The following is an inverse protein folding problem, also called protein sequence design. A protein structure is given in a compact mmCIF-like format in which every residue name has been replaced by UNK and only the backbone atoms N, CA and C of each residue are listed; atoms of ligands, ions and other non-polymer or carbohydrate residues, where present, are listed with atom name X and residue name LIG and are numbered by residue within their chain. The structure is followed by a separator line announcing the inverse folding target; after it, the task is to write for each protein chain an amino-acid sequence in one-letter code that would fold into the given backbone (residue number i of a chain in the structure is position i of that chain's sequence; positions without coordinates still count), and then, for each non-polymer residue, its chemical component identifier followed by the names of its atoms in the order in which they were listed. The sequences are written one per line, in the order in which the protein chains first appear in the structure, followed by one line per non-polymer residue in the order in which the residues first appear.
data_IF_830643507190
#
_entry.id   IF_830643507190
#
_cell.length_a   1.000
_cell.length_b   1.000
_cell.length_c   1.000
_cell.angle_alpha   90.00
_cell.angle_beta   90.00
_cell.angle_gamma   90.00
#
_symmetry.space_group_name_H-M   'P 1'
#
loop_
_entity.id
_entity.type
_entity.pdbx_description
1 polymer ?
#
# COMPACT_ATOMS: atom_id res chain seq x y z
N UNK A 1 -10.64 12.58 -7.58
CA UNK A 1 -10.09 11.22 -6.12
C UNK A 1 -8.70 10.89 -5.89
N UNK A 2 -8.27 11.73 -5.07
CA UNK A 2 -7.39 11.02 -4.34
C UNK A 2 -6.74 9.70 -4.58
N UNK A 3 -6.14 9.15 -4.93
CA UNK A 3 -5.84 7.80 -4.56
C UNK A 3 -4.46 7.59 -3.67
N UNK A 4 -4.94 7.17 -2.62
CA UNK A 4 -3.99 6.64 -1.37
C UNK A 4 -2.94 5.84 -1.82
N UNK A 5 -1.61 5.71 -1.10
CA UNK A 5 -0.33 4.93 -1.21
C UNK A 5 -0.41 4.52 0.28
N UNK A 6 0.02 3.48 0.44
CA UNK A 6 0.38 2.34 1.92
C UNK A 6 1.92 2.31 1.95
N UNK A 7 2.45 3.20 2.84
CA UNK A 7 3.84 3.02 3.05
C UNK A 7 4.15 1.56 3.32
N UNK A 8 5.51 0.89 2.50
CA UNK A 8 6.22 0.04 2.79
C UNK A 8 6.74 -0.46 3.99
N UNK A 9 7.11 0.88 4.97
CA UNK A 9 7.76 0.55 5.60
C UNK A 9 7.19 1.17 7.17
N UNK A 10 6.37 2.08 7.71
CA UNK A 10 5.67 2.09 8.33
C UNK A 10 3.73 1.91 8.52
N UNK A 11 3.39 1.18 7.25
CA UNK A 11 1.96 1.01 7.08
C UNK A 11 1.31 2.25 7.36
N UNK A 12 1.98 4.09 6.95
CA UNK A 12 1.00 4.48 7.15
C UNK A 12 0.17 5.00 5.83
N UNK A 13 -0.76 5.47 5.31
CA UNK A 13 -1.70 5.75 4.20
C UNK A 13 -1.34 7.27 4.04
N UNK A 14 -1.21 7.44 3.19
CA UNK A 14 -0.69 8.66 2.40
C UNK A 14 -0.89 9.24 1.23
N UNK A 15 -0.62 10.15 1.05
CA UNK A 15 -1.44 10.67 -0.58
C UNK A 15 -0.57 10.24 -1.92
N UNK A 16 -1.03 9.62 -2.34
CA UNK A 16 0.04 8.92 -3.91
C UNK A 16 0.37 10.29 -4.62
N UNK A 17 -0.12 11.52 -4.87
CA UNK A 17 -0.36 12.23 -5.70
C UNK A 17 -1.30 11.84 -7.23
N UNK A 18 -1.75 11.18 -7.05
CA UNK A 18 -2.37 10.59 -8.12
C UNK A 18 -3.68 10.98 -7.82
N UNK A 19 -4.62 11.72 -8.71
CA UNK A 19 -6.47 12.00 -8.68
C UNK A 19 -6.32 11.35 -10.09
N UNK A 20 -7.61 10.85 -9.93
CA UNK A 20 -8.52 10.17 -10.73
C UNK A 20 -10.18 10.67 -10.93
N UNK A 21 -10.29 10.76 -11.81
CA UNK A 21 -11.76 11.47 -11.68
C UNK A 21 -12.80 11.23 -13.04
N UNK A 22 -13.58 10.36 -12.19
CA UNK A 22 -14.79 10.06 -13.47
C UNK A 22 -14.05 9.11 -14.64
N UNK A 23 -13.64 7.90 -14.38
CA UNK A 23 -12.82 7.31 -15.00
C UNK A 23 -13.10 6.07 -15.07
N UNK A 24 -13.69 5.18 -16.48
CA UNK A 24 -13.38 3.51 -15.82
C UNK A 24 -12.25 2.70 -16.07
N UNK A 25 -12.32 1.76 -16.26
CA UNK A 25 -11.44 0.47 -16.39
C UNK A 25 -9.49 1.28 -16.02
N UNK A 26 -9.41 2.06 -15.45
CA UNK A 26 -7.93 2.10 -14.66
C UNK A 26 -7.71 0.91 -14.14
N UNK A 27 -6.05 1.05 -14.88
CA UNK A 27 -5.73 -0.26 -14.48
C UNK A 27 -4.14 0.29 -13.41
N UNK A 28 -4.23 -0.18 -12.41
CA UNK A 28 -2.63 0.21 -11.46
C UNK A 28 -2.25 -1.12 -11.36
N UNK A 29 -0.84 -0.99 -11.81
CA UNK A 29 0.24 -1.92 -11.73
C UNK A 29 1.89 -1.82 -11.36
N UNK A 30 2.32 -2.26 -10.17
CA UNK A 30 3.49 -1.79 -9.59
C UNK A 30 3.97 -0.46 -9.00
N UNK A 31 2.77 0.15 -9.21
CA UNK A 31 2.53 1.57 -9.02
C UNK A 31 3.40 1.90 -7.65
N UNK A 32 4.49 3.06 -7.17
CA UNK A 32 5.09 3.38 -6.17
C UNK A 32 4.94 4.87 -6.02
N UNK A 33 4.98 5.69 -4.74
CA UNK A 33 4.65 6.92 -4.05
C UNK A 33 5.39 7.50 -2.50
N UNK A 34 5.71 8.41 -2.97
CA UNK A 34 6.95 9.15 -1.89
C UNK A 34 7.45 10.34 -1.91
N UNK A 35 8.27 10.79 -1.00
CA UNK A 35 8.20 10.16 0.56
C UNK A 35 6.89 10.29 1.46
N UNK A 36 6.78 9.06 2.22
CA UNK A 36 5.86 9.02 3.13
C UNK A 36 6.47 10.16 4.14
N UNK A 37 4.92 10.69 4.37
CA UNK A 37 4.85 11.53 5.30
C UNK A 37 5.96 11.52 6.91
N UNK A 38 5.43 10.24 7.27
CA UNK A 38 5.89 9.87 8.60
C UNK A 38 7.31 9.26 8.46
N UNK A 39 7.54 8.53 8.06
CA UNK A 39 9.16 7.77 7.86
C UNK A 39 9.87 8.39 6.69
N UNK A 40 9.29 9.12 5.69
CA UNK A 40 10.24 9.17 4.72
C UNK A 40 10.21 7.71 3.62
N UNK A 41 9.94 7.00 3.72
CA UNK A 41 10.27 5.54 2.72
C UNK A 41 9.10 5.77 2.00
N UNK A 42 9.10 4.68 0.87
CA UNK A 42 8.28 4.65 -0.24
C UNK A 42 7.22 3.71 0.59
N UNK A 43 5.95 3.81 -0.36
CA UNK A 43 4.84 3.12 -0.62
C UNK A 43 4.60 3.08 -1.72
N UNK A 44 3.39 1.98 -1.69
CA UNK A 44 2.81 1.09 -2.96
C UNK A 44 1.01 2.20 -3.15
N UNK A 45 0.68 1.82 -4.18
CA UNK A 45 -0.84 2.00 -4.94
C UNK A 45 -0.95 0.47 -4.64
N UNK A 46 -2.39 -0.16 -4.30
CA UNK A 46 -2.75 -1.25 -4.97
C UNK A 46 -3.17 -1.57 -6.55
N UNK A 47 -2.49 -2.43 -6.36
CA UNK A 47 -2.71 -3.22 -7.86
C UNK A 47 -4.02 -3.29 -8.02
N UNK A 48 -4.24 -3.64 -9.60
CA UNK A 48 -5.69 -4.08 -9.71
C UNK A 48 -6.88 -3.18 -10.86
N UNK A 49 -8.13 -3.17 -11.53
CA UNK A 49 -8.62 -2.86 -12.37
C UNK A 49 -10.02 -1.73 -11.51
N UNK A 50 -9.50 -0.47 -11.73
CA UNK A 50 -11.10 0.26 -11.09
C UNK A 50 -11.61 1.00 -12.05
N UNK A 51 -12.95 1.32 -11.60
CA UNK A 51 -13.78 2.20 -12.20
C UNK A 51 -13.94 3.40 -10.87
N UNK A 52 -13.64 4.71 -11.29
CA UNK A 52 -13.40 5.82 -10.11
C UNK A 52 -15.23 6.47 -10.77
N UNK A 53 -16.36 5.99 -10.37
CA UNK A 53 -17.67 7.24 -10.93
C UNK A 53 -17.91 7.89 -9.56
N UNK A 54 -17.80 9.54 -10.32
CA UNK A 54 -18.53 10.00 -9.08
C UNK A 54 -17.22 9.94 -7.79
N UNK A 55 -17.76 9.47 -6.82
CA UNK A 55 -17.27 9.65 -5.53
C UNK A 55 -17.25 8.10 -4.74
N UNK A 56 -17.39 6.99 -5.63
CA UNK A 56 -17.37 5.79 -5.72
C UNK A 56 -16.09 5.31 -5.92
N UNK A 57 -15.36 3.99 -6.25
CA UNK A 57 -14.52 3.12 -6.75
C UNK A 57 -15.42 1.75 -6.46
N UNK A 58 -15.28 1.60 -7.69
CA UNK A 58 -15.82 0.22 -8.13
C UNK A 58 -14.01 -0.60 -8.23
N UNK A 59 -14.09 -1.57 -7.40
CA UNK A 59 -13.42 -2.58 -7.96
C UNK A 59 -13.78 -3.36 -9.05
N UNK A 60 -13.70 -3.28 -10.33
CA UNK A 60 -14.02 -4.54 -11.08
C UNK A 60 -13.06 -6.02 -10.85
N UNK A 61 -11.79 -5.93 -10.86
CA UNK A 61 -11.08 -7.02 -10.36
C UNK A 61 -10.17 -6.87 -9.01
N UNK A 62 -10.23 -7.13 -7.93
CA UNK A 62 -9.04 -6.99 -6.94
C UNK A 62 -8.10 -7.90 -7.34
N UNK A 63 -7.25 -8.24 -7.20
CA UNK A 63 -6.03 -9.62 -7.49
C UNK A 63 -6.43 -10.97 -6.61
N UNK A 64 -6.91 -11.62 -7.70
CA UNK A 64 -7.72 -12.75 -7.05
C UNK A 64 -6.73 -13.92 -5.90
N UNK A 65 -5.64 -12.92 -5.96
CA UNK A 65 -4.28 -13.59 -5.29
C UNK A 65 -5.03 -13.77 -3.52
N UNK A 66 -5.59 -12.43 -3.08
CA UNK A 66 -5.66 -12.33 -1.76
C UNK A 66 -6.85 -13.20 -1.35
N UNK A 67 -7.46 -13.66 -1.76
CA UNK A 67 -8.74 -14.96 -1.61
C UNK A 67 -7.96 -16.19 -1.76
N UNK A 68 -6.91 -16.35 -2.43
CA UNK A 68 -6.23 -17.56 -2.45
C UNK A 68 -5.23 -17.77 -1.23
N UNK A 69 -4.73 -16.78 -1.05
CA UNK A 69 -3.80 -16.54 0.15
C UNK A 69 -4.37 -16.58 1.26
N UNK A 70 -5.69 -16.45 1.72
CA UNK A 70 -6.68 -15.96 3.04
C UNK A 70 -7.01 -17.73 3.27
N UNK A 71 -7.00 -18.37 1.86
CA UNK A 71 -8.05 -19.90 1.89
C UNK A 71 -6.61 -20.69 2.29
N UNK A 72 -5.32 -20.31 1.57
CA UNK A 72 -3.85 -21.16 2.21
C UNK A 72 -3.55 -20.87 3.60
N UNK A 73 -3.73 -19.68 4.31
CA UNK A 73 -3.08 -19.29 5.30
C UNK A 73 -4.30 -19.94 6.60
N UNK A 74 -5.49 -20.45 6.31
CA UNK A 74 -6.57 -20.64 6.73
C UNK A 74 -6.49 -23.05 7.00
N UNK A 75 -5.62 -23.09 6.06
CA UNK A 75 -5.23 -24.24 5.63
C UNK A 75 -4.30 -24.33 6.38
N UNK A 76 -3.60 -23.68 6.46
CA UNK A 76 -1.94 -23.83 7.42
C UNK A 76 -2.42 -23.69 8.82
N UNK A 77 -3.43 -22.70 9.42
CA UNK A 77 -3.61 -22.55 10.38
C UNK A 77 -4.76 -23.98 11.09
N UNK A 78 -5.28 -24.52 10.16
CA UNK A 78 -6.44 -26.08 10.36
C UNK A 78 -5.59 -26.59 10.81
N UNK A 79 -4.39 -27.07 9.86
CA UNK A 79 -3.32 -28.13 9.88
C UNK A 79 -2.72 -28.28 11.45
N UNK A 80 -2.43 -26.83 11.67
CA UNK A 80 -1.22 -26.53 12.61
C UNK A 80 -2.51 -26.79 13.77
N UNK A 81 -3.72 -26.57 14.50
CA UNK A 81 -4.41 -26.91 14.88
C UNK A 81 -4.70 -28.41 15.37
N UNK A 82 -5.31 -29.09 14.24
CA UNK A 82 -5.22 -30.23 13.75
C UNK A 82 -4.17 -31.28 14.28
N UNK A 83 -3.12 -31.08 13.88
CA UNK A 83 -1.42 -31.77 14.21
C UNK A 83 -0.49 -31.52 15.68
N UNK A 84 -1.42 -30.30 16.31
CA UNK A 84 -0.63 -29.91 17.56
C UNK A 84 0.41 -29.42 17.40
N UNK A 85 0.75 -28.38 16.42
CA UNK A 85 1.95 -27.81 16.11
C UNK A 85 2.74 -27.28 17.53
N UNK A 86 3.77 -26.53 17.06
CA UNK A 86 4.43 -25.21 18.39
C UNK A 86 4.26 -23.92 18.02
N UNK A 87 3.86 -23.28 18.30
CA UNK A 87 4.15 -21.63 18.02
C UNK A 87 5.29 -21.46 16.71
N UNK A 88 6.56 -21.96 17.25
CA UNK A 88 8.03 -21.72 16.42
C UNK A 88 7.65 -22.76 15.26
N UNK A 89 6.72 -23.74 15.40
CA UNK A 89 7.11 -24.08 13.32
C UNK A 89 5.72 -23.75 12.56
N UNK A 90 4.35 -23.36 13.17
CA UNK A 90 3.46 -22.76 12.71
C UNK A 90 4.38 -21.61 12.05
N UNK A 91 4.62 -20.54 12.78
CA UNK A 91 5.73 -19.04 12.65
C UNK A 91 6.81 -19.90 11.12
N UNK A 92 7.83 -20.71 11.40
CA UNK A 92 8.38 -21.32 10.20
C UNK A 92 7.51 -21.99 8.63
N UNK A 93 6.28 -22.56 8.84
CA UNK A 93 5.55 -22.58 7.79
C UNK A 93 4.63 -21.62 7.35
N UNK A 94 4.35 -20.49 7.77
CA UNK A 94 4.08 -19.20 7.72
C UNK A 94 4.70 -18.40 6.72
N UNK A 95 6.13 -18.94 7.36
CA UNK A 95 7.42 -17.54 6.24
C UNK A 95 7.94 -18.38 5.21
N UNK A 96 7.33 -19.73 5.29
CA UNK A 96 7.75 -21.02 3.98
C UNK A 96 6.59 -20.52 2.64
N UNK A 97 5.93 -20.59 3.57
CA UNK A 97 4.58 -21.11 2.37
C UNK A 97 3.55 -19.65 1.54
N UNK A 98 3.99 -18.44 2.87
CA UNK A 98 3.38 -17.56 2.17
C UNK A 98 4.46 -16.14 2.96
N UNK A 99 5.65 -15.81 1.80
CA UNK A 99 6.19 -15.25 2.49
C UNK A 99 5.72 -13.95 2.49
N UNK A 100 4.70 -13.15 1.78
CA UNK A 100 3.95 -11.99 2.30
C UNK A 100 3.11 -11.74 3.35
N UNK A 101 3.08 -12.59 4.11
CA UNK A 101 2.49 -12.92 5.12
C UNK A 101 3.20 -12.88 6.52
N UNK A 102 4.61 -12.95 6.05
CA UNK A 102 5.51 -13.56 6.87
C UNK A 102 5.78 -12.72 8.27
N UNK A 103 5.32 -11.55 8.29
CA UNK A 103 5.09 -10.43 9.33
C UNK A 103 3.10 -10.65 10.22
N UNK A 104 3.24 -11.75 9.86
CA UNK A 104 2.26 -12.31 10.80
C UNK A 104 2.54 -13.47 11.68
N UNK A 105 3.51 -14.13 11.20
CA UNK A 105 4.35 -15.08 12.24
C UNK A 105 4.67 -14.75 13.24
N UNK A 106 4.81 -12.94 13.37
CA UNK A 106 5.84 -12.82 14.28
C UNK A 106 4.31 -11.93 15.13
N UNK A 107 3.51 -12.30 14.69
CA UNK A 107 2.19 -11.83 15.60
C UNK A 107 1.57 -12.92 16.85
N UNK A 108 2.23 -14.41 15.85
CA UNK A 108 2.00 -15.47 16.63
C UNK A 108 2.04 -15.59 18.65
N UNK A 109 0.91 -15.83 19.34
CA UNK A 109 0.86 -16.24 21.04
C UNK A 109 2.25 -17.04 21.02
N UNK A 110 2.74 -17.28 22.20
CA UNK A 110 4.14 -17.71 22.50
C UNK A 110 3.64 -18.89 23.38
N UNK A 111 2.28 -19.13 23.73
CA UNK A 111 2.25 -20.45 24.93
C UNK A 111 0.92 -21.15 23.58
N UNK A 112 1.22 -22.11 23.85
CA UNK A 112 0.21 -23.23 22.80
C UNK A 112 -1.10 -22.81 22.99
N UNK A 113 -1.78 -23.06 24.14
CA UNK A 113 -3.27 -22.21 24.60
C UNK A 113 -3.58 -20.92 24.10
N UNK A 114 -2.62 -20.42 24.22
CA UNK A 114 -3.12 -19.04 23.10
C UNK A 114 -3.03 -18.83 21.83
N UNK A 115 -2.63 -19.94 21.23
CA UNK A 115 -1.71 -20.02 19.89
C UNK A 115 -3.08 -20.49 19.46
N UNK A 116 -4.01 -21.93 20.22
CA UNK A 116 -5.04 -22.72 19.63
C UNK A 116 -5.96 -21.19 19.77
N UNK A 117 -6.58 -20.85 20.77
CA UNK A 117 -7.37 -19.89 20.69
C UNK A 117 -7.13 -18.75 20.08
N UNK A 118 -6.19 -17.78 19.58
CA UNK A 118 -5.84 -17.24 18.60
C UNK A 118 -6.08 -17.92 17.17
N UNK A 119 -5.92 -19.06 16.86
CA UNK A 119 -6.25 -19.54 15.63
C UNK A 119 -7.32 -19.76 14.98
N UNK A 120 -7.94 -20.05 16.47
CA UNK A 120 -9.60 -20.32 16.27
C UNK A 120 -10.53 -19.05 16.07
N UNK A 121 -9.89 -17.86 16.64
CA UNK A 121 -10.43 -16.77 16.59
C UNK A 121 -10.14 -16.36 14.84
N UNK A 122 -8.86 -16.35 14.55
CA UNK A 122 -8.58 -15.98 13.12
C UNK A 122 -9.59 -16.54 12.06
N UNK A 123 -9.49 -18.48 11.76
CA UNK A 123 -10.53 -19.06 10.89
C UNK A 123 -11.91 -18.48 11.23
N UNK A 124 -12.50 -18.56 12.47
CA UNK A 124 -14.05 -17.82 12.46
C UNK A 124 -13.96 -16.57 11.71
N UNK A 125 -13.17 -15.17 12.08
CA UNK A 125 -13.21 -14.11 11.02
C UNK A 125 -13.45 -14.65 9.80
N UNK A 126 -11.70 -15.08 9.02
CA UNK A 126 -12.07 -15.27 7.89
C UNK A 126 -12.89 -15.91 7.44
N UNK A 127 -13.78 -16.98 8.08
CA UNK A 127 -15.25 -17.98 7.54
C UNK A 127 -16.10 -17.02 7.68
N UNK A 128 -16.51 -15.62 8.37
CA UNK A 128 -17.10 -15.01 8.24
C UNK A 128 -17.38 -13.64 7.34
N UNK A 129 -16.60 -13.85 7.24
CA UNK A 129 -15.70 -12.60 5.90
C UNK A 129 -15.83 -13.41 4.46
N UNK A 130 -15.56 -14.36 4.76
CA UNK A 130 -16.21 -15.33 3.37
C UNK A 130 -17.40 -15.96 3.27
N UNK A 131 -18.46 -15.70 3.94
CA UNK A 131 -19.35 -16.87 4.08
C UNK A 131 -20.91 -15.87 4.06
N UNK A 132 -20.26 -14.29 3.90
CA UNK A 132 -21.45 -13.31 3.17
C UNK A 132 -21.56 -13.29 1.58
N UNK A 133 -21.45 -14.27 1.23
CA UNK A 133 -21.73 -14.01 -0.31
C UNK A 133 -22.70 -15.83 -1.20
N UNK A 134 -23.51 -15.39 -0.66
CA UNK A 134 -24.61 -16.19 -1.21
C UNK A 134 -25.47 -15.67 -2.39
N UNK A 135 -25.58 -15.14 -3.45
CA UNK A 135 -26.21 -14.39 -4.19
C UNK A 135 -25.79 -13.44 -4.25
N UNK A 136 -25.54 -13.20 -5.81
CA UNK A 136 -25.69 -11.44 -6.46
C UNK A 136 -24.20 -11.02 -6.49
N UNK A 137 -24.12 -10.42 -7.88
CA UNK A 137 -23.36 -9.39 -8.48
C UNK A 137 -22.69 -8.45 -7.97
N UNK A 138 -22.49 -8.52 -6.33
CA UNK A 138 -22.36 -6.86 -5.49
C UNK A 138 -20.67 -6.88 -5.82
N UNK A 139 -20.57 -5.82 -6.67
CA UNK A 139 -19.66 -4.86 -7.18
C UNK A 139 -19.90 -4.21 -5.37
N UNK A 140 -18.70 -4.18 -4.61
CA UNK A 140 -19.24 -3.25 -3.17
C UNK A 140 -18.61 -1.96 -3.30
N UNK A 141 -19.76 -1.49 -3.32
CA UNK A 141 -19.79 -0.09 -3.73
C UNK A 141 -19.82 0.41 -2.32
N UNK A 142 -18.20 1.13 -1.90
CA UNK A 142 -18.08 1.74 -0.65
C UNK A 142 -17.83 3.68 -1.26
N UNK A 143 -18.42 4.19 -0.34
CA UNK A 143 -18.09 5.68 -0.43
C UNK A 143 -16.86 5.90 -0.21
N UNK A 144 -15.87 6.18 -1.35
CA UNK A 144 -14.51 6.25 -0.57
C UNK A 144 -14.48 7.24 0.06
N UNK A 145 -14.48 8.68 -1.01
CA UNK A 145 -13.97 9.91 -0.74
C UNK A 145 -13.66 10.39 1.15
N UNK A 146 -15.04 10.14 1.71
CA UNK A 146 -15.20 10.41 3.01
C UNK A 146 -13.72 9.73 4.23
N UNK A 147 -13.70 8.36 3.99
CA UNK A 147 -12.56 7.35 4.81
C UNK A 147 -11.57 7.83 4.30
N UNK A 148 -10.97 7.93 2.90
CA UNK A 148 -9.77 8.05 2.39
C UNK A 148 -9.23 9.26 3.03
N UNK A 149 -9.97 10.42 2.73
CA UNK A 149 -9.99 12.05 3.26
C UNK A 149 -9.60 12.18 5.02
N UNK A 150 -10.46 11.18 5.57
CA UNK A 150 -9.98 10.82 7.27
C UNK A 150 -8.70 10.18 7.42
N UNK A 151 -8.42 9.14 6.44
CA UNK A 151 -7.15 8.71 7.20
C UNK A 151 -6.18 8.97 6.24
N UNK A 152 -6.24 10.15 5.32
CA UNK A 152 -5.47 10.93 5.18
C UNK A 152 -4.71 12.25 5.89
N UNK A 153 -5.77 12.35 6.80
CA UNK A 153 -6.27 13.62 8.42
C UNK A 153 -5.45 12.80 9.15
N UNK A 154 -5.51 12.03 9.13
CA UNK A 154 -5.02 11.14 10.56
C UNK A 154 -3.60 10.90 10.33
N UNK A 155 -2.94 10.63 9.38
CA UNK A 155 -1.48 10.52 8.85
C UNK A 155 -0.93 11.52 9.09
N UNK A 156 -1.41 12.91 8.76
CA UNK A 156 -1.19 14.31 8.66
C UNK A 156 -0.78 14.72 9.99
N UNK A 157 -1.77 14.31 11.14
CA UNK A 157 -1.78 14.94 12.46
C UNK A 157 -0.42 13.32 12.76
N UNK A 158 -0.55 12.37 12.84
CA UNK A 158 1.00 11.66 13.04
C UNK A 158 2.82 12.50 12.57
N UNK A 159 2.22 13.06 11.30
CA UNK A 159 3.16 13.35 10.37
C UNK A 159 3.62 14.69 11.46
N UNK A 160 3.53 15.50 12.31
CA UNK A 160 3.98 16.26 12.80
C UNK A 160 5.50 16.14 13.16
N UNK A 161 6.95 16.77 12.84
CA UNK A 161 8.04 16.27 13.09
C UNK A 161 7.69 16.63 14.68
N UNK A 162 8.55 15.78 15.17
CA UNK A 162 9.49 16.67 16.77
C UNK A 162 10.62 17.38 16.01
N UNK A 163 10.66 18.20 15.95
CA UNK A 163 11.32 19.36 15.43
C UNK A 163 12.84 19.33 13.98
N UNK A 164 12.11 19.63 12.96
CA UNK A 164 13.18 19.33 12.06
C UNK A 164 13.75 20.72 12.04
N UNK A 165 15.18 21.02 12.45
CA UNK A 165 15.49 22.10 11.97
C UNK A 165 15.76 21.81 10.35
N UNK A 166 14.90 23.33 10.05
CA UNK A 166 14.80 23.18 8.37
C UNK A 166 16.46 23.77 8.35
N UNK A 167 16.67 22.47 7.23
CA UNK A 167 17.99 22.03 6.32
C UNK A 167 17.13 23.06 4.96
N UNK A 168 18.11 23.55 4.12
CA UNK A 168 17.51 23.93 2.76
C UNK A 168 17.08 22.77 2.32
N UNK A 169 15.93 23.12 1.38
CA UNK A 169 15.65 22.27 0.20
C UNK A 169 16.98 21.69 -0.68
N UNK A 170 17.80 20.96 -0.63
CA UNK A 170 18.90 20.81 -1.62
C UNK A 170 18.58 20.49 -2.74
N UNK A 171 18.22 21.71 -3.93
CA UNK A 171 17.07 21.62 -5.10
C UNK A 171 18.39 20.27 -5.64
N UNK A 172 17.85 19.36 -6.44
CA UNK A 172 17.88 18.07 -7.10
C UNK A 172 18.24 18.53 -8.44
N UNK A 173 18.77 19.40 -9.06
CA UNK A 173 18.87 19.24 -10.30
C UNK A 173 20.24 20.17 -10.17
N UNK A 174 21.58 19.50 -10.58
CA UNK A 174 22.89 20.69 -10.89
C UNK A 174 22.08 21.79 -11.75
N UNK A 175 22.91 23.02 -10.96
CA UNK A 175 22.78 24.89 -11.49
C UNK A 175 23.28 24.11 -12.40
N UNK A 176 23.05 24.23 -13.82
CA UNK A 176 23.64 24.21 -15.05
C UNK A 176 24.06 25.53 -14.68
N UNK A 177 25.63 25.42 -14.95
CA UNK A 177 26.36 26.76 -15.19
C UNK A 177 25.48 28.04 -16.95
N UNK A 178 25.80 29.42 -17.07
CA UNK A 178 25.72 29.98 -18.41
C UNK A 178 26.27 29.73 -19.03
N UNK A 179 27.49 29.44 -19.06
CA UNK A 179 28.48 28.95 -20.18
C UNK A 179 28.51 27.91 -20.83
N UNK A 180 28.41 26.45 -19.83
CA UNK A 180 28.13 25.66 -19.88
C UNK A 180 27.28 24.98 -21.02
N UNK A 181 27.75 23.75 -22.28
CA UNK A 181 26.88 23.21 -23.18
C UNK A 181 25.24 23.43 -22.99
N UNK A 182 24.54 23.54 -23.67
CA UNK A 182 22.95 23.58 -23.76
C UNK A 182 22.42 22.00 -23.41
N UNK A 183 21.59 21.80 -22.29
CA UNK A 183 21.17 19.54 -22.52
C UNK A 183 20.22 19.46 -23.79
N UNK A 184 19.57 20.78 -24.99
CA UNK A 184 18.94 20.34 -25.90
C UNK A 184 19.90 20.06 -26.61
N UNK A 185 20.89 19.72 -26.68
CA UNK A 185 21.62 19.55 -27.98
C UNK A 185 21.64 19.98 -29.11
N UNK A 186 21.70 21.82 -28.50
CA UNK A 186 22.10 22.50 -29.48
C UNK A 186 23.45 23.06 -30.22
N UNK A 187 24.50 22.03 -29.12
CA UNK A 187 25.92 22.68 -29.15
C UNK A 187 26.56 24.13 -28.67
N UNK A 188 25.48 25.23 -28.47
CA UNK A 188 25.56 25.90 -27.61
C UNK A 188 25.60 26.40 -26.66
N UNK A 189 26.52 27.26 -25.82
CA UNK A 189 26.62 27.64 -24.56
C UNK A 189 24.79 28.22 -24.05
N UNK A 190 24.30 27.29 -22.72
CA UNK A 190 22.91 27.66 -22.18
C UNK A 190 22.62 29.15 -21.94
N UNK A 191 23.05 30.30 -21.92
CA UNK A 191 23.31 31.49 -21.95
C UNK A 191 23.00 31.90 -23.36
N UNK A 192 23.04 30.97 -24.39
CA UNK A 192 22.55 31.68 -25.62
C UNK A 192 22.11 30.94 -26.71
N UNK A 193 20.73 29.76 -25.55
CA UNK A 193 20.38 29.35 -26.36
C UNK A 193 18.78 28.81 -25.28
N UNK A 194 18.80 28.31 -24.42
CA UNK A 194 17.74 27.85 -23.17
C UNK A 194 17.60 28.88 -22.13
N UNK A 195 18.89 29.53 -21.97
CA UNK A 195 18.62 30.44 -20.81
C UNK A 195 19.15 32.23 -21.36
N UNK A 196 18.52 32.18 -22.90
CA UNK A 196 18.77 33.52 -22.87
C UNK A 196 17.06 34.31 -22.18
N UNK A 197 17.21 35.27 -21.89
CA UNK A 197 16.07 36.25 -21.60
C UNK A 197 15.29 36.69 -23.12
N UNK A 198 13.72 36.45 -22.94
CA UNK A 198 13.07 36.79 -24.36
C UNK A 198 13.20 38.57 -24.63
#
# INVERSE_FOLDING_TARGET
MHIPAFCDNCGAVFRSGIVVENSINITFSGNRAGPCPVCGGVGHIPDGVFNFIDNTIEILSAPKRTLNELSHLTNILREAKEKHRSPDEVAEKIREDLPELSSVADLLPKTRSELYAFLTLIVAVIGLLTQGSHGSNNTSTITVNQTINQAFLETDKVAKPKGSVKAPAKRISPKIGRNEPCPCGSGKKYKKCCGQPQ
#
